data_IF_347561804983
#
_entry.id   IF_347561804983
#
_cell.length_a   1.000
_cell.length_b   1.000
_cell.length_c   1.000
_cell.angle_alpha   90.00
_cell.angle_beta   90.00
_cell.angle_gamma   90.00
#
_symmetry.space_group_name_H-M   'P 1'
#
loop_
_entity.id
_entity.type
_entity.pdbx_description
1 polymer ?
#
# COMPACT_ATOMS: atom_id res chain seq x y z
N UNK A 1 -23.68 -23.81 7.88
CA UNK A 1 -22.38 -23.67 6.76
C UNK A 1 -22.14 -22.81 5.57
N UNK A 2 -21.43 -21.92 5.45
CA UNK A 2 -21.69 -21.37 4.25
C UNK A 2 -20.10 -21.68 3.09
N UNK A 3 -20.75 -21.96 2.17
CA UNK A 3 -19.81 -22.23 0.54
C UNK A 3 -19.37 -20.67 0.10
N UNK A 4 -17.47 -20.63 0.55
CA UNK A 4 -17.09 -19.40 0.23
C UNK A 4 -16.07 -20.12 -0.96
N UNK A 5 -16.33 -19.70 -2.22
CA UNK A 5 -15.58 -19.89 -3.23
C UNK A 5 -15.10 -21.58 -2.99
N UNK A 6 -15.59 -22.15 -2.95
CA UNK A 6 -15.56 -24.10 -2.74
C UNK A 6 -15.07 -24.39 -1.58
N UNK A 7 -14.89 -23.64 -0.70
CA UNK A 7 -14.49 -24.09 1.16
C UNK A 7 -15.73 -23.60 2.26
N UNK A 8 -15.75 -24.85 2.24
CA UNK A 8 -16.60 -25.08 3.84
C UNK A 8 -16.08 -23.59 5.09
N UNK A 9 -16.98 -23.11 5.10
CA UNK A 9 -16.47 -22.19 6.20
C UNK A 9 -17.65 -21.97 7.24
N UNK A 10 -17.23 -22.57 8.35
CA UNK A 10 -18.13 -22.30 9.79
C UNK A 10 -18.67 -20.84 9.84
N UNK A 11 -19.36 -20.59 10.52
CA UNK A 11 -20.16 -19.11 10.79
C UNK A 11 -19.00 -18.63 11.65
N UNK A 12 -18.41 -19.05 12.56
CA UNK A 12 -16.91 -18.38 13.46
C UNK A 12 -16.27 -18.31 12.71
N UNK A 13 -15.75 -19.21 11.85
CA UNK A 13 -14.24 -19.04 11.15
C UNK A 13 -14.50 -17.55 9.83
N UNK A 14 -16.09 -17.26 9.52
CA UNK A 14 -16.18 -16.57 8.73
C UNK A 14 -16.27 -15.07 9.77
N UNK A 15 -16.77 -14.84 10.88
CA UNK A 15 -16.77 -13.74 11.70
C UNK A 15 -15.16 -13.53 12.40
N UNK A 16 -14.34 -14.39 12.18
CA UNK A 16 -12.73 -14.09 12.44
C UNK A 16 -11.96 -13.54 11.24
N UNK A 17 -12.58 -13.87 10.25
CA UNK A 17 -11.75 -13.63 8.86
C UNK A 17 -12.59 -12.23 8.35
N UNK A 18 -13.60 -11.84 8.85
CA UNK A 18 -14.10 -10.27 8.53
C UNK A 18 -13.33 -9.55 9.57
N UNK A 19 -13.41 -10.15 10.75
CA UNK A 19 -12.77 -8.96 12.31
C UNK A 19 -11.07 -8.45 11.15
N UNK A 20 -10.47 -9.69 11.25
CA UNK A 20 -8.79 -9.30 10.78
C UNK A 20 -8.73 -8.88 9.16
N UNK A 21 -9.79 -8.87 8.49
CA UNK A 21 -10.19 -8.40 7.16
C UNK A 21 -10.05 -6.90 7.14
N UNK A 22 -11.33 -6.15 8.66
CA UNK A 22 -11.25 -4.88 8.66
C UNK A 22 -10.14 -4.34 9.38
N UNK A 23 -10.24 -5.44 10.38
CA UNK A 23 -8.47 -4.58 11.02
C UNK A 23 -7.67 -4.30 9.93
N UNK A 24 -6.83 -5.64 9.19
CA UNK A 24 -5.76 -5.09 8.52
C UNK A 24 -5.79 -4.44 6.94
N UNK A 25 -7.08 -4.04 6.23
CA UNK A 25 -7.58 -3.15 5.81
C UNK A 25 -7.97 -2.10 5.83
N UNK A 26 -8.44 -1.63 7.27
CA UNK A 26 -8.48 -0.30 7.96
C UNK A 26 -7.52 0.18 8.01
N UNK A 27 -6.09 -0.98 8.63
CA UNK A 27 -4.87 -0.18 9.21
C UNK A 27 -3.98 0.20 7.85
N UNK A 28 -4.43 -0.92 6.81
CA UNK A 28 -3.89 -0.30 5.65
C UNK A 28 -4.46 1.26 4.91
N UNK A 29 -5.80 1.44 5.12
CA UNK A 29 -6.66 2.58 4.54
C UNK A 29 -5.80 3.82 5.22
N UNK A 30 -5.61 3.58 6.51
CA UNK A 30 -5.21 4.58 7.37
C UNK A 30 -3.44 4.89 6.40
N UNK A 31 -2.69 4.16 6.61
CA UNK A 31 -1.56 4.41 6.14
C UNK A 31 -1.63 5.00 4.67
N UNK A 32 -1.92 4.01 3.96
CA UNK A 32 -1.65 4.12 2.67
C UNK A 32 -3.15 5.35 1.49
N UNK A 33 -4.11 5.91 2.22
CA UNK A 33 -4.89 6.43 1.93
C UNK A 33 -5.07 7.80 2.87
N UNK A 34 -5.29 7.91 3.87
CA UNK A 34 -5.32 8.84 5.10
C UNK A 34 -4.66 9.86 5.48
N UNK A 35 -3.18 9.10 5.49
CA UNK A 35 -1.90 9.38 5.68
C UNK A 35 -1.38 10.25 4.67
N UNK A 36 -1.49 10.04 3.68
CA UNK A 36 -1.05 10.75 2.65
C UNK A 36 -2.06 12.16 2.60
N UNK A 37 -3.19 12.10 2.49
CA UNK A 37 -3.86 13.31 2.37
C UNK A 37 -3.96 13.94 3.40
N UNK A 38 -3.78 13.27 4.53
CA UNK A 38 -3.98 14.12 6.05
C UNK A 38 -1.96 14.88 5.98
N UNK A 39 -1.19 14.70 5.63
CA UNK A 39 0.23 14.63 5.94
C UNK A 39 0.45 16.50 6.04
N UNK A 40 0.20 16.93 4.82
CA UNK A 40 0.52 18.48 4.72
C UNK A 40 -0.60 19.62 6.25
N UNK A 41 -1.84 18.73 6.45
CA UNK A 41 -2.20 19.27 7.87
C UNK A 41 -1.64 18.83 9.51
N UNK A 42 -1.57 17.34 8.89
CA UNK A 42 -0.22 17.05 9.91
C UNK A 42 0.57 17.94 10.53
N UNK A 43 1.30 18.26 9.30
CA UNK A 43 2.84 18.98 9.50
C UNK A 43 2.44 20.54 9.79
N UNK A 44 1.15 20.92 9.71
CA UNK A 44 0.56 22.44 10.32
C UNK A 44 0.55 22.09 11.69
N UNK A 45 -0.44 21.30 12.18
CA UNK A 45 -0.88 20.89 13.72
C UNK A 45 0.95 20.57 14.17
N UNK A 46 1.72 19.74 13.76
CA UNK A 46 2.37 19.01 15.08
C UNK A 46 3.96 20.27 14.87
N UNK A 47 3.95 20.71 13.50
CA UNK A 47 5.18 22.36 13.65
C UNK A 47 4.43 23.55 13.85
N UNK A 48 3.32 23.90 13.93
CA UNK A 48 2.97 25.03 14.56
C UNK A 48 3.03 26.53 13.31
N UNK A 49 3.12 27.35 13.89
CA UNK A 49 3.11 28.72 12.65
C UNK A 49 4.64 28.43 11.76
N UNK A 50 5.33 27.82 12.44
CA UNK A 50 7.04 27.41 11.94
C UNK A 50 6.73 26.62 10.69
N UNK A 51 5.31 26.07 10.34
CA UNK A 51 5.43 24.79 9.26
C UNK A 51 5.53 25.71 7.81
N UNK A 52 4.35 27.61 8.01
CA UNK A 52 3.71 27.68 6.82
C UNK A 52 4.88 27.99 5.74
N UNK A 53 5.94 27.73 5.76
CA UNK A 53 6.44 27.41 4.22
C UNK A 53 7.24 25.80 4.22
N UNK A 54 6.74 24.93 4.46
CA UNK A 54 6.85 23.64 4.47
C UNK A 54 5.50 23.03 3.82
N UNK A 55 4.42 23.58 3.92
CA UNK A 55 3.43 23.39 3.38
C UNK A 55 3.18 22.85 1.98
N UNK A 56 3.58 24.00 1.43
CA UNK A 56 3.89 23.30 0.34
C UNK A 56 4.62 22.82 -0.70
N UNK A 57 5.74 22.60 0.07
CA UNK A 57 7.09 21.48 0.01
C UNK A 57 6.22 20.41 0.21
N UNK A 58 5.59 19.83 1.40
CA UNK A 58 4.92 18.69 2.18
C UNK A 58 3.86 18.21 0.86
N UNK A 59 2.85 19.22 0.20
CA UNK A 59 1.76 19.24 -0.48
C UNK A 59 2.42 18.72 -2.12
N UNK A 60 3.78 19.47 -2.54
CA UNK A 60 4.25 18.70 -3.42
C UNK A 60 5.03 17.68 -3.71
N UNK A 61 5.17 16.70 -2.46
CA UNK A 61 5.43 15.70 -2.31
C UNK A 61 4.84 14.55 -2.67
N UNK A 62 3.49 15.05 -2.58
CA UNK A 62 1.80 13.65 -2.46
C UNK A 62 1.86 13.78 -4.27
N UNK A 63 2.04 13.04 -4.43
CA UNK A 63 0.93 12.98 -5.77
C UNK A 63 -0.76 13.13 -5.72
N UNK A 64 -1.24 13.70 -6.32
CA UNK A 64 -2.75 13.81 -6.31
C UNK A 64 -3.44 12.52 -6.69
N UNK A 65 -2.48 11.70 -7.36
CA UNK A 65 -3.17 10.12 -7.44
C UNK A 65 -2.82 9.30 -6.56
N UNK A 66 -2.03 9.41 -5.53
CA UNK A 66 -1.55 8.88 -4.74
C UNK A 66 -2.62 8.04 -3.40
N UNK A 67 -3.76 9.12 -2.91
CA UNK A 67 -4.82 8.24 -2.26
C UNK A 67 -5.56 7.61 -2.93
N UNK A 68 -6.06 7.61 -4.07
CA UNK A 68 -6.64 6.83 -5.05
C UNK A 68 -5.86 5.24 -5.34
N UNK A 69 -4.78 5.10 -5.26
CA UNK A 69 -3.86 4.02 -5.81
C UNK A 69 -3.75 3.66 -3.76
N UNK A 70 -3.86 3.98 -3.03
CA UNK A 70 -3.33 3.73 -1.51
C UNK A 70 -5.35 3.15 -1.04
N UNK A 71 -6.13 3.83 -1.45
CA UNK A 71 -7.48 3.20 -1.28
C UNK A 71 -7.68 1.44 -2.20
N UNK A 72 -7.16 1.43 -3.34
CA UNK A 72 -7.22 0.30 -4.03
C UNK A 72 -6.21 -0.38 -3.50
N UNK A 73 -4.92 -0.31 -2.76
CA UNK A 73 -4.02 -0.98 -1.76
C UNK A 73 -4.95 -1.66 -0.77
N UNK A 74 -5.76 -0.90 -0.11
CA UNK A 74 -6.64 -0.96 1.20
C UNK A 74 -7.44 -2.39 0.92
N UNK A 75 -8.14 -1.85 0.28
CA UNK A 75 -9.16 -2.79 -0.76
C UNK A 75 -8.91 -4.40 -1.02
N UNK A 76 -7.41 -4.17 -1.84
CA UNK A 76 -6.82 -5.23 -1.90
C UNK A 76 -6.31 -6.11 -1.04
N UNK A 77 -5.67 -5.64 0.15
CA UNK A 77 -5.27 -6.06 1.39
C UNK A 77 -7.01 -7.30 2.05
N UNK A 78 -7.86 -5.85 2.07
CA UNK A 78 -8.50 -6.40 2.92
C UNK A 78 -9.39 -7.65 2.11
N UNK A 79 -9.81 -7.48 1.04
CA UNK A 79 -9.69 -9.16 -0.24
C UNK A 79 -9.25 -10.24 0.13
N UNK A 80 -7.85 -9.84 0.39
CA UNK A 80 -6.68 -11.10 0.47
C UNK A 80 -6.66 -11.47 2.07
N UNK A 81 -7.24 -10.64 2.54
CA UNK A 81 -7.33 -11.03 4.09
C UNK A 81 -8.91 -12.24 4.55
N UNK A 82 -9.62 -11.78 3.65
CA UNK A 82 -11.11 -12.04 3.86
C UNK A 82 -11.40 -13.55 3.44
N UNK A 83 -10.63 -13.30 1.99
CA UNK A 83 -10.46 -14.81 1.09
C UNK A 83 -9.05 -16.18 1.26
N UNK A 84 -7.85 -15.45 2.18
CA UNK A 84 -7.06 -16.21 2.70
C UNK A 84 -7.58 -17.84 2.81
N UNK A 85 -7.41 -18.74 1.90
CA UNK A 85 -7.38 -20.05 1.43
C UNK A 85 -8.51 -20.66 1.00
N UNK A 86 -8.95 -19.40 0.08
CA UNK A 86 -9.76 -19.63 -1.30
C UNK A 86 -8.92 -19.85 -2.08
N UNK A 87 -9.99 -20.35 -3.77
CA UNK A 87 -8.96 -20.52 -4.89
C UNK A 87 -8.91 -18.85 -5.81
N UNK A 88 -9.27 -18.08 -4.62
CA UNK A 88 -9.13 -16.68 -5.48
C UNK A 88 -8.13 -16.12 -4.87
N UNK A 89 -7.45 -16.71 -3.73
CA UNK A 89 -6.22 -15.99 -2.72
C UNK A 89 -5.18 -15.40 -3.66
N UNK A 90 -4.64 -16.73 -4.56
CA UNK A 90 -3.31 -16.56 -5.87
C UNK A 90 -3.43 -15.19 -6.02
N UNK A 91 -4.66 -15.19 -7.21
CA UNK A 91 -4.53 -14.36 -7.77
C UNK A 91 -4.66 -12.70 -7.16
N UNK A 92 -5.46 -12.53 -6.08
CA UNK A 92 -5.42 -11.31 -5.07
C UNK A 92 -4.48 -11.07 -4.79
N UNK A 93 -3.33 -12.06 -4.22
CA UNK A 93 -1.99 -11.37 -3.76
C UNK A 93 -1.17 -10.87 -5.14
N UNK A 94 -1.41 -11.49 -6.68
CA UNK A 94 -0.69 -10.98 -7.21
C UNK A 94 -1.18 -9.45 -7.54
N UNK A 95 -2.42 -9.04 -7.03
CA UNK A 95 -3.16 -8.05 -7.66
C UNK A 95 -2.47 -7.15 -6.40
N UNK A 96 -2.68 -7.22 -5.13
CA UNK A 96 -2.18 -6.75 -3.78
C UNK A 96 -0.30 -6.36 -4.01
N UNK A 97 0.19 -7.13 -4.82
CA UNK A 97 1.62 -6.93 -4.69
C UNK A 97 2.13 -5.81 -5.74
N UNK A 98 1.28 -6.39 -6.95
CA UNK A 98 0.95 -5.31 -8.14
C UNK A 98 0.88 -3.75 -7.76
N UNK A 99 -0.25 -3.63 -6.80
CA UNK A 99 -0.62 -2.33 -6.09
C UNK A 99 -0.34 -1.76 -5.15
N UNK A 100 1.08 -2.83 -4.62
CA UNK A 100 1.81 -1.89 -3.73
C UNK A 100 3.18 -1.05 -4.43
N UNK A 101 3.50 -1.97 -5.68
CA UNK A 101 4.51 -1.52 -6.55
C UNK A 101 4.03 0.32 -7.01
N UNK A 102 2.86 -0.38 -7.86
CA UNK A 102 2.06 1.34 -8.52
C UNK A 102 2.21 1.97 -7.21
N UNK A 103 1.95 1.88 -6.00
CA UNK A 103 2.18 2.95 -5.11
C UNK A 103 3.17 3.52 -5.01
N UNK A 104 4.68 2.55 -4.59
CA UNK A 104 5.87 3.05 -4.05
C UNK A 104 6.19 4.06 -4.88
N UNK A 105 5.72 3.12 -6.49
CA UNK A 105 6.76 3.51 -7.27
C UNK A 105 6.34 5.49 -8.11
N UNK A 106 4.57 5.62 -7.33
CA UNK A 106 4.22 6.89 -7.24
C UNK A 106 4.40 7.75 -6.04
N UNK A 107 4.30 7.11 -5.43
CA UNK A 107 4.88 8.08 -3.89
C UNK A 107 5.94 8.18 -4.00
N UNK A 108 7.07 7.92 -4.63
CA UNK A 108 8.89 8.44 -4.79
C UNK A 108 9.00 8.53 -5.94
N UNK A 109 7.78 8.94 -6.82
CA UNK A 109 8.07 9.97 -8.35
C UNK A 109 8.75 8.84 -9.36
N UNK A 110 8.62 8.15 -9.35
CA UNK A 110 9.66 6.82 -10.41
C UNK A 110 11.27 6.87 -9.68
N UNK A 111 11.59 7.49 -8.56
CA UNK A 111 12.89 7.31 -8.11
C UNK A 111 13.74 8.99 -8.03
N UNK A 112 12.60 9.63 -8.44
CA UNK A 112 13.28 11.19 -8.09
C UNK A 112 12.30 11.97 -7.40
N UNK A 113 13.12 13.06 -6.16
CA UNK A 113 11.94 13.77 -6.10
C UNK A 113 12.15 14.90 -6.10
N UNK A 114 11.69 15.83 -6.63
CA UNK A 114 12.36 17.69 -6.81
C UNK A 114 11.60 17.59 -5.83
N UNK A 115 12.55 18.37 -5.32
CA UNK A 115 11.99 19.68 -4.11
C UNK A 115 11.93 21.02 -4.61
N UNK A 116 10.89 22.21 -5.17
CA UNK A 116 11.21 23.17 -4.97
C UNK A 116 11.80 24.21 -4.03
N UNK A 117 12.42 24.96 -4.11
CA UNK A 117 12.89 25.61 -2.77
C UNK A 117 12.08 27.03 -3.08
N UNK A 118 11.15 27.68 -2.32
CA UNK A 118 10.47 28.62 -1.92
C UNK A 118 11.47 29.80 -2.23
N UNK A 119 11.49 30.97 -3.27
CA UNK A 119 12.11 32.19 -2.67
C UNK A 119 11.37 33.12 -1.61
N UNK A 120 12.65 32.55 -0.57
CA UNK A 120 12.23 33.53 0.64
C UNK A 120 12.72 34.94 0.58
N UNK A 121 12.74 35.77 1.09
CA UNK A 121 13.29 37.38 0.95
C UNK A 121 14.73 37.43 0.96
N UNK A 122 15.08 36.12 1.88
CA UNK A 122 16.31 36.06 2.94
C UNK A 122 17.35 35.34 1.96
N UNK A 123 16.93 34.34 0.50
CA UNK A 123 18.05 33.69 0.03
C UNK A 123 17.79 34.13 -1.56
N UNK A 124 18.36 35.08 -2.40
CA UNK A 124 18.85 35.05 -3.44
C UNK A 124 19.12 33.78 -4.67
N UNK A 125 18.39 32.19 -4.04
CA UNK A 125 19.02 31.21 -5.02
C UNK A 125 17.64 30.69 -5.27
N UNK A 126 16.86 30.56 -6.49
CA UNK A 126 15.52 29.56 -6.62
C UNK A 126 16.33 28.75 -7.49
N UNK A 127 15.96 27.91 -7.04
CA UNK A 127 16.70 26.51 -7.21
C UNK A 127 15.66 25.53 -6.81
N UNK A 128 15.74 24.17 -7.93
CA UNK A 128 15.24 22.68 -7.72
C UNK A 128 16.07 21.56 -7.49
N UNK A 129 15.88 21.20 -5.93
CA UNK A 129 16.68 20.03 -5.76
C UNK A 129 16.20 19.00 -5.93
N UNK A 130 16.99 18.08 -6.70
CA UNK A 130 16.76 16.97 -7.26
C UNK A 130 17.09 15.77 -6.43
N UNK A 131 16.23 14.62 -5.66
CA UNK A 131 17.05 13.93 -4.56
C UNK A 131 17.06 12.55 -5.18
N UNK A 132 18.33 11.83 -5.90
CA UNK A 132 17.60 10.40 -6.01
C UNK A 132 17.47 9.46 -5.10
N UNK A 133 16.06 8.65 -5.11
CA UNK A 133 15.41 7.54 -4.10
C UNK A 133 15.48 6.32 -4.66
N UNK A 134 16.15 6.30 -6.03
CA UNK A 134 15.76 5.15 -6.73
C UNK A 134 16.58 3.84 -5.89
N UNK A 135 17.40 3.63 -5.05
CA UNK A 135 17.98 2.55 -4.36
C UNK A 135 17.19 2.21 -3.33
N UNK A 136 16.04 3.72 -2.77
CA UNK A 136 15.28 2.98 -1.96
C UNK A 136 13.64 2.35 -2.34
N UNK A 137 13.52 3.10 -3.81
CA UNK A 137 12.29 2.52 -4.56
C UNK A 137 12.63 1.04 -4.72
N UNK A 138 13.51 0.76 -5.07
CA UNK A 138 14.55 -0.56 -5.33
C UNK A 138 13.89 -1.94 -3.92
N UNK A 139 14.60 -1.02 -3.07
CA UNK A 139 14.54 -1.65 -1.81
C UNK A 139 12.93 -1.89 -1.02
N UNK A 140 12.35 -0.94 -1.41
CA UNK A 140 10.85 -0.96 -1.25
C UNK A 140 10.03 -2.13 -2.10
N UNK A 141 10.40 -2.20 -3.26
CA UNK A 141 9.87 -3.13 -4.19
C UNK A 141 9.80 -4.32 -4.19
N UNK A 142 11.25 -4.95 -3.26
CA UNK A 142 11.68 -6.51 -3.26
C UNK A 142 9.81 -6.74 -2.26
N UNK A 143 9.48 -7.02 -1.18
CA UNK A 143 8.42 -7.27 -0.38
C UNK A 143 7.05 -7.65 -1.44
N UNK A 144 6.55 -6.39 -1.91
CA UNK A 144 5.60 -6.37 -3.00
C UNK A 144 6.09 -7.68 -4.62
N UNK A 145 7.06 -7.46 -4.71
CA UNK A 145 7.29 -8.57 -5.62
C UNK A 145 7.52 -9.72 -5.48
N UNK A 146 8.54 -10.05 -4.25
CA UNK A 146 7.88 -11.39 -3.38
C UNK A 146 6.24 -12.14 -3.28
N UNK A 147 5.51 -10.74 -2.94
CA UNK A 147 4.01 -11.16 -2.90
C UNK A 147 3.52 -11.79 -4.19
N UNK A 148 3.99 -11.12 -5.07
CA UNK A 148 3.86 -11.58 -6.57
C UNK A 148 4.35 -12.90 -6.80
N UNK A 149 5.09 -13.18 -6.64
CA UNK A 149 5.99 -14.43 -6.64
C UNK A 149 5.15 -15.58 -6.28
N UNK A 150 4.42 -15.32 -4.39
CA UNK A 150 3.72 -16.08 -3.83
C UNK A 150 2.68 -16.35 -4.78
N UNK A 151 1.71 -15.77 -5.17
CA UNK A 151 1.24 -15.01 -5.71
C UNK A 151 0.57 -16.37 -7.10
N UNK A 152 1.55 -16.13 -7.61
CA UNK A 152 1.82 -17.14 -8.91
C UNK A 152 2.13 -18.48 -8.59
N UNK A 153 3.18 -18.82 -7.62
CA UNK A 153 3.00 -19.88 -6.87
C UNK A 153 1.86 -20.59 -6.56
N UNK A 154 1.00 -19.82 -6.12
CA UNK A 154 -0.28 -20.42 -5.11
C UNK A 154 -1.32 -20.72 -6.29
N UNK A 155 -1.63 -19.97 -7.58
CA UNK A 155 -2.32 -19.50 -8.62
C UNK A 155 -2.04 -20.97 -9.27
N UNK A 156 -0.54 -21.41 -9.46
CA UNK A 156 0.05 -22.51 -10.44
C UNK A 156 -0.05 -23.91 -9.78
N UNK A 157 -0.07 -23.65 -8.20
CA UNK A 157 -0.40 -24.82 -7.68
C UNK A 157 -1.58 -24.94 -7.52
N UNK A 158 -2.31 -26.11 -8.20
CA UNK A 158 -3.81 -26.62 -8.49
C UNK A 158 -3.78 -27.11 -6.52
N UNK A 159 -4.55 -26.74 -6.11
CA UNK A 159 -4.83 -27.27 -5.24
C UNK A 159 -4.88 -28.79 -4.60
N UNK A 160 -4.01 -29.48 -4.93
CA UNK A 160 -4.24 -31.09 -5.17
C UNK A 160 -5.18 -31.56 -4.09
N UNK A 161 -5.75 -33.00 -4.81
CA UNK A 161 -7.04 -33.48 -4.45
C UNK A 161 -6.20 -33.98 -2.70
N UNK A 162 -7.07 -33.87 -1.93
CA UNK A 162 -6.50 -33.46 -0.51
C UNK A 162 -5.81 -35.15 0.14
N UNK A 163 -4.62 -35.38 -0.03
CA UNK A 163 -4.20 -36.60 0.52
C UNK A 163 -3.19 -35.52 1.39
N UNK A 164 -4.14 -36.12 2.45
CA UNK A 164 -3.31 -35.75 4.20
C UNK A 164 -2.30 -36.31 4.03
N UNK A 165 -1.04 -35.33 4.37
CA UNK A 165 0.30 -35.93 4.83
C UNK A 165 -0.32 -37.10 5.62
N UNK A 166 0.69 -38.25 5.47
CA UNK A 166 0.56 -39.55 6.37
C UNK A 166 0.77 -39.65 7.74
N UNK A 167 0.17 -39.92 8.62
CA UNK A 167 0.54 -39.46 10.12
C UNK A 167 1.95 -40.65 10.66
#
# INVERSE_FOLDING_TARGET
>A
MARLLGVEVTSQQLAVRAVLALAFGGAAFLLFYYLPVSAASLVGQIAGPASAPLAPVVSGLVSPDLPAIGAAVAALVFLGVFLRGTKAYGPILIAVGVAFMAYFYVALHGGTVTLAIPQGAQYSASGDVSIGVADLLYLLMVAPALTVVKGAVLTATKPGDGKAPPA
#
